data_IF_667284524005
#
_entry.id   IF_667284524005
#
_cell.length_a   1.000
_cell.length_b   1.000
_cell.length_c   1.000
_cell.angle_alpha   90.00
_cell.angle_beta   90.00
_cell.angle_gamma   90.00
#
_symmetry.space_group_name_H-M   'P 1'
#
loop_
_entity.id
_entity.type
_entity.pdbx_description
1 polymer ?
#
# COMPACT_ATOMS: atom_id res chain seq x y z
N UNK A 1 -12.74 2.00 -10.32
CA UNK A 1 -12.61 2.51 -8.74
C UNK A 1 -10.72 2.38 -9.05
N UNK A 2 -10.29 3.34 -7.82
CA UNK A 2 -8.90 2.93 -7.88
C UNK A 2 -8.46 2.24 -6.61
N UNK A 3 -7.17 1.78 -6.90
CA UNK A 3 -6.91 0.81 -5.50
C UNK A 3 -5.60 0.89 -5.68
N UNK A 4 -4.94 1.39 -3.75
CA UNK A 4 -4.13 1.93 -3.83
C UNK A 4 -3.08 0.57 -2.65
N UNK A 5 -2.19 0.26 -3.21
CA UNK A 5 -1.51 -1.22 -2.88
C UNK A 5 0.18 -0.33 -2.31
N UNK A 6 0.54 -0.92 -1.29
CA UNK A 6 1.66 -0.48 -0.48
C UNK A 6 2.80 -1.45 0.02
N UNK A 7 4.13 -1.59 -0.29
CA UNK A 7 4.71 -2.44 0.46
C UNK A 7 5.98 -1.93 0.94
N UNK A 8 6.91 -2.42 1.61
CA UNK A 8 8.26 -2.31 2.55
C UNK A 8 8.97 -3.37 2.70
N UNK A 9 10.51 -2.90 2.71
CA UNK A 9 11.52 -3.71 3.37
C UNK A 9 12.54 -2.82 3.79
N UNK A 10 13.02 -4.00 4.90
CA UNK A 10 14.05 -3.08 5.80
C UNK A 10 14.57 -4.32 6.17
N UNK A 11 15.97 -4.47 5.93
CA UNK A 11 16.69 -5.02 6.22
C UNK A 11 16.99 -5.09 8.45
N UNK A 12 16.73 -5.59 8.93
CA UNK A 12 17.43 -5.34 10.34
C UNK A 12 16.43 -4.75 11.43
N UNK A 13 15.75 -3.92 10.61
CA UNK A 13 14.08 -3.82 11.43
C UNK A 13 14.50 -2.92 12.79
N UNK A 14 15.53 -1.43 13.15
CA UNK A 14 15.93 -0.97 11.90
C UNK A 14 17.17 -1.50 11.13
N UNK A 15 17.27 -1.04 9.87
CA UNK A 15 18.33 -1.28 9.16
C UNK A 15 17.87 -0.58 7.71
N UNK A 16 19.06 -1.34 6.49
CA UNK A 16 18.67 -0.46 5.13
C UNK A 16 17.22 -0.88 4.57
N UNK A 17 16.58 0.19 3.94
CA UNK A 17 15.24 -0.12 3.25
C UNK A 17 15.13 0.78 2.54
N UNK A 18 13.39 0.64 1.99
CA UNK A 18 12.35 1.17 0.94
C UNK A 18 11.10 0.79 0.75
N UNK A 19 10.22 1.63 0.14
CA UNK A 19 8.77 1.50 0.37
C UNK A 19 8.60 1.83 -1.12
N UNK A 20 7.49 0.84 -1.46
CA UNK A 20 6.53 0.95 -2.71
C UNK A 20 5.21 1.87 -2.69
N UNK A 21 5.11 1.92 -3.28
CA UNK A 21 3.65 2.23 -3.90
C UNK A 21 2.77 2.67 -5.26
N UNK A 22 1.48 1.49 -5.01
CA UNK A 22 1.12 1.73 -6.56
C UNK A 22 -0.07 2.29 -6.34
N UNK A 23 -0.84 2.68 -7.46
CA UNK A 23 -2.35 3.03 -8.28
C UNK A 23 -2.68 2.33 -8.74
N UNK A 24 -3.77 1.37 -8.86
CA UNK A 24 -4.40 0.81 -10.40
C UNK A 24 -5.44 1.34 -9.97
N UNK A 25 -6.13 1.57 -11.67
CA UNK A 25 -6.93 1.79 -12.22
C UNK A 25 -7.70 0.28 -12.09
N UNK A 26 -8.89 0.27 -11.74
CA UNK A 26 -9.99 -1.19 -11.55
C UNK A 26 -11.41 -0.50 -12.04
N UNK A 27 -11.42 -1.29 -13.57
CA UNK A 27 -12.78 -1.27 -14.27
C UNK A 27 -13.37 -2.52 -13.72
N UNK A 28 -14.66 -1.79 -12.97
CA UNK A 28 -15.80 -2.57 -12.17
C UNK A 28 -16.73 -3.40 -13.68
N UNK A 29 -16.89 -3.16 -14.43
CA UNK A 29 -17.82 -3.69 -15.51
C UNK A 29 -16.78 -5.16 -16.20
N UNK A 30 -15.47 -4.51 -16.63
CA UNK A 30 -14.98 -5.34 -17.05
C UNK A 30 -13.84 -6.43 -16.82
N UNK A 31 -13.80 -5.98 -15.15
CA UNK A 31 -12.65 -6.79 -14.73
C UNK A 31 -11.57 -6.72 -15.01
N UNK A 32 -11.10 -5.34 -15.88
CA UNK A 32 -9.69 -5.12 -16.27
C UNK A 32 -9.08 -4.20 -15.19
N UNK A 33 -7.76 -4.23 -15.00
CA UNK A 33 -7.04 -3.60 -13.87
C UNK A 33 -5.69 -3.17 -15.11
N UNK A 34 -5.77 -1.59 -14.63
CA UNK A 34 -4.71 -1.17 -15.31
C UNK A 34 -3.74 -0.31 -14.18
N UNK A 35 -2.40 -0.15 -14.16
CA UNK A 35 -1.49 0.28 -13.32
C UNK A 35 -1.41 1.82 -13.92
N UNK A 36 -1.80 2.67 -13.31
CA UNK A 36 -1.85 4.19 -13.30
C UNK A 36 -0.70 4.91 -13.05
N UNK A 37 -0.12 4.45 -11.59
CA UNK A 37 0.87 5.42 -11.43
C UNK A 37 1.64 4.50 -10.16
N UNK A 38 3.35 4.45 -10.04
CA UNK A 38 3.75 4.03 -9.36
C UNK A 38 5.05 4.66 -8.87
N UNK A 39 5.17 4.81 -7.49
CA UNK A 39 6.24 5.60 -6.47
C UNK A 39 6.94 4.81 -5.78
N UNK A 40 8.08 5.20 -5.11
CA UNK A 40 9.27 4.58 -4.81
C UNK A 40 9.46 5.23 -4.10
N UNK A 41 10.19 4.76 -2.33
CA UNK A 41 11.12 5.55 -1.52
C UNK A 41 12.24 5.12 -1.10
N UNK A 42 13.44 5.27 -1.63
CA UNK A 42 15.02 5.32 -0.38
C UNK A 42 15.00 5.48 0.91
N UNK A 43 15.17 5.36 1.83
CA UNK A 43 15.72 5.65 2.99
C UNK A 43 17.13 5.92 3.01
N UNK A 44 17.98 6.79 3.40
CA UNK A 44 19.45 6.97 3.40
C UNK A 44 20.04 6.46 4.31
N UNK A 45 19.36 6.54 5.61
CA UNK A 45 19.83 5.56 6.99
C UNK A 45 18.86 4.29 7.37
N UNK A 46 19.29 4.06 8.64
CA UNK A 46 18.08 2.88 9.15
C UNK A 46 16.44 3.15 9.38
N UNK A 47 16.15 2.19 8.57
CA UNK A 47 14.60 2.74 8.76
C UNK A 47 13.87 1.61 9.12
N UNK A 48 12.47 1.36 10.14
CA UNK A 48 11.82 0.28 10.84
C UNK A 48 11.01 0.18 9.57
N UNK A 49 10.32 -1.25 9.46
CA UNK A 49 9.20 -1.57 8.76
C UNK A 49 7.99 -0.62 8.64
N UNK A 50 7.55 -0.26 10.12
CA UNK A 50 6.46 0.47 9.97
C UNK A 50 6.90 2.02 9.60
N UNK A 51 8.20 2.82 9.66
CA UNK A 51 8.63 4.39 9.15
C UNK A 51 7.85 4.16 7.80
N UNK A 52 8.77 2.92 6.73
CA UNK A 52 9.08 2.86 6.00
C UNK A 52 7.11 2.30 5.22
N UNK A 53 6.65 1.73 6.33
CA UNK A 53 5.10 1.81 5.84
C UNK A 53 4.50 2.81 5.15
N UNK A 54 4.61 3.78 6.25
CA UNK A 54 3.93 4.77 6.62
C UNK A 54 4.25 6.17 5.90
N UNK A 55 5.03 5.68 5.01
CA UNK A 55 6.02 6.52 4.16
C UNK A 55 5.58 6.01 2.82
N UNK A 56 5.04 4.34 2.43
CA UNK A 56 4.47 3.66 1.53
C UNK A 56 3.15 4.60 1.36
N UNK A 57 2.58 4.19 2.17
CA UNK A 57 1.05 5.14 2.25
C UNK A 57 0.84 6.27 2.11
N UNK A 58 1.56 7.25 2.65
CA UNK A 58 1.51 8.38 2.46
C UNK A 58 1.85 9.31 0.88
N UNK A 59 2.79 8.36 0.41
CA UNK A 59 3.26 8.50 -1.10
C UNK A 59 2.12 8.17 -2.10
N UNK A 60 1.31 7.19 -2.01
CA UNK A 60 -0.01 6.95 -2.84
C UNK A 60 -0.98 7.47 -2.42
N UNK A 61 -1.52 8.08 -1.22
CA UNK A 61 -2.78 8.78 -0.42
C UNK A 61 -2.35 10.34 -1.05
N UNK A 62 -1.03 10.87 -1.32
CA UNK A 62 -0.70 11.79 -1.89
C UNK A 62 -1.01 11.78 -3.23
N UNK A 63 -0.47 10.86 -4.37
CA UNK A 63 -0.91 10.95 -5.30
C UNK A 63 -2.27 10.85 -5.80
N UNK A 64 -3.31 9.90 -4.90
CA UNK A 64 -4.34 10.10 -5.19
C UNK A 64 -5.14 11.27 -5.15
N UNK A 65 -4.58 11.76 -4.06
CA UNK A 65 -4.99 13.46 -3.95
C UNK A 65 -5.00 14.06 -4.94
N UNK A 66 -4.03 14.64 -5.51
CA UNK A 66 -3.15 15.44 -6.33
C UNK A 66 -3.60 14.88 -7.76
N UNK A 67 -4.38 13.69 -8.26
CA UNK A 67 -4.71 13.34 -9.35
C UNK A 67 -6.24 13.08 -9.54
N UNK A 68 -6.80 13.39 -8.36
CA UNK A 68 -8.62 13.82 -8.11
C UNK A 68 -9.18 12.29 -8.13
N UNK A 69 -8.16 10.92 -7.57
CA UNK A 69 -8.52 9.86 -7.63
C UNK A 69 -9.47 9.30 -6.69
N UNK A 70 -11.25 9.20 -7.20
CA UNK A 70 -12.21 8.73 -6.21
C UNK A 70 -13.31 7.69 -6.75
N UNK A 71 -13.60 6.83 -6.32
CA UNK A 71 -13.92 6.22 -5.35
C UNK A 71 -12.05 5.30 -5.06
N UNK A 72 -11.22 5.44 -3.77
CA UNK A 72 -10.47 4.81 -3.66
C UNK A 72 -10.34 3.60 -2.56
N UNK A 73 -9.77 2.61 -3.04
CA UNK A 73 -9.45 1.24 -2.29
C UNK A 73 -8.13 1.52 -1.50
N UNK A 74 -7.94 1.20 -0.25
CA UNK A 74 -6.43 1.16 -0.25
C UNK A 74 -6.05 -0.51 0.50
N UNK A 75 -4.80 -1.00 -0.02
CA UNK A 75 -4.59 -2.15 0.65
C UNK A 75 -3.24 -2.26 1.28
N UNK A 76 -2.71 -2.94 2.52
CA UNK A 76 -1.53 -2.91 3.20
C UNK A 76 -1.90 -3.27 4.97
N UNK A 77 -0.63 -3.74 5.39
CA UNK A 77 -0.36 -3.77 6.65
C UNK A 77 -0.79 -3.04 7.62
N UNK A 78 -0.27 -1.53 7.60
CA UNK A 78 -1.15 -0.42 8.63
C UNK A 78 -2.34 -0.17 8.28
N UNK A 79 -3.41 -1.03 7.82
CA UNK A 79 -4.80 -0.13 7.83
C UNK A 79 -5.61 -0.32 9.19
N UNK A 80 -5.04 -1.42 9.77
CA UNK A 80 -5.97 -1.82 11.07
C UNK A 80 -5.42 -0.86 11.94
N UNK A 81 -4.52 0.03 12.22
CA UNK A 81 -4.30 1.17 13.04
C UNK A 81 -4.58 2.78 12.23
N UNK A 82 -4.88 2.49 10.97
CA UNK A 82 -5.28 3.75 10.52
C UNK A 82 -7.03 3.65 10.27
N UNK A 83 -7.25 3.04 10.20
CA UNK A 83 -8.88 2.69 10.13
C UNK A 83 -9.22 2.81 11.89
N UNK A 84 -8.91 1.62 12.67
CA UNK A 84 -9.31 1.63 13.89
C UNK A 84 -9.08 2.93 14.85
N UNK A 85 -8.50 3.90 14.09
CA UNK A 85 -8.10 4.92 14.85
C UNK A 85 -6.88 4.71 16.07
N UNK A 86 -6.04 3.25 16.32
CA UNK A 86 -4.92 2.79 17.18
C UNK A 86 -3.50 3.96 16.65
N UNK A 87 -3.60 4.69 17.43
CA UNK A 87 -2.06 5.34 17.54
C UNK A 87 -0.70 4.12 17.57
N UNK A 88 0.33 4.36 16.97
CA UNK A 88 1.34 2.89 17.71
C UNK A 88 1.85 3.70 19.45
N UNK A 89 1.56 2.35 19.94
CA UNK A 89 2.74 2.29 21.17
C UNK A 89 3.96 3.15 21.16
N UNK A 90 4.39 3.23 20.07
CA UNK A 90 5.66 3.25 20.20
C UNK A 90 5.85 5.15 19.75
N UNK A 91 6.19 6.11 21.00
CA UNK A 91 6.21 7.48 20.64
C UNK A 91 6.31 8.27 19.10
N UNK A 92 8.11 7.98 18.89
CA UNK A 92 8.46 7.93 17.66
C UNK A 92 7.71 7.40 16.68
N UNK A 93 6.89 6.69 16.64
CA UNK A 93 6.22 6.46 15.28
C UNK A 93 4.71 7.00 14.78
N UNK A 94 4.40 8.05 16.29
CA UNK A 94 3.04 9.22 15.85
C UNK A 94 3.22 10.45 15.31
N UNK A 95 4.07 10.28 15.15
CA UNK A 95 4.23 11.21 13.89
C UNK A 95 4.01 11.12 12.17
N UNK A 96 4.79 9.92 12.28
CA UNK A 96 4.44 9.19 10.76
C UNK A 96 2.47 8.94 10.74
N UNK A 97 2.09 8.12 11.64
CA UNK A 97 1.08 7.77 11.99
C UNK A 97 -0.27 8.84 11.61
N UNK A 98 -0.11 9.86 12.51
CA UNK A 98 -1.11 11.67 12.42
C UNK A 98 -0.35 12.36 10.88
N UNK A 99 0.57 12.17 10.26
CA UNK A 99 0.55 12.60 8.92
C UNK A 99 -0.26 11.65 8.20
N UNK A 100 0.10 10.78 7.98
CA UNK A 100 -1.01 9.68 7.23
C UNK A 100 -2.18 9.66 7.27
N UNK A 101 -2.62 10.05 8.86
CA UNK A 101 -4.66 10.13 8.95
C UNK A 101 -4.77 11.21 8.66
N UNK A 102 -3.94 12.76 8.87
CA UNK A 102 -4.70 13.28 8.32
C UNK A 102 -4.94 13.57 6.48
N UNK A 103 -4.01 13.11 6.25
CA UNK A 103 -4.24 12.26 4.25
C UNK A 103 -5.06 11.26 3.96
N UNK A 104 -5.88 10.46 5.30
CA UNK A 104 -7.08 9.60 5.31
C UNK A 104 -8.08 10.32 4.60
N UNK A 105 -8.42 10.93 3.35
CA UNK A 105 -9.64 11.83 3.04
C UNK A 105 -10.91 10.87 3.37
N UNK A 106 -12.24 11.06 4.24
CA UNK A 106 -12.83 10.48 5.08
C UNK A 106 -13.87 10.54 4.03
N UNK A 107 -13.57 10.92 2.47
CA UNK A 107 -14.92 10.67 1.68
C UNK A 107 -14.14 10.09 -0.31
N UNK A 108 -13.03 10.51 0.41
CA UNK A 108 -12.09 9.65 -0.70
C UNK A 108 -12.19 8.01 -1.16
N UNK A 109 -11.60 7.54 0.61
CA UNK A 109 -11.53 6.29 0.77
C UNK A 109 -12.68 5.72 1.46
N UNK A 110 -12.92 5.10 0.13
CA UNK A 110 -14.58 4.21 0.24
C UNK A 110 -14.28 2.63 1.01
N UNK A 111 -13.17 2.20 1.14
CA UNK A 111 -12.72 0.80 1.48
C UNK A 111 -11.31 0.18 1.94
N UNK A 112 -10.83 0.26 2.93
CA UNK A 112 -9.57 -0.36 3.07
C UNK A 112 -9.49 -2.03 3.72
N UNK A 113 -8.75 -2.16 2.90
CA UNK A 113 -8.47 -4.15 3.64
C UNK A 113 -7.04 -4.21 4.25
N UNK A 114 -6.68 -4.61 5.28
CA UNK A 114 -5.80 -5.42 6.19
C UNK A 114 -4.98 -6.63 5.56
N UNK A 115 -4.32 -6.66 4.95
CA UNK A 115 -3.65 -8.12 4.68
C UNK A 115 -2.90 -8.95 5.47
N UNK A 116 -3.35 -9.92 6.73
CA UNK A 116 -2.99 -10.62 7.41
C UNK A 116 -1.75 -11.80 6.89
N UNK A 117 -2.26 -11.88 5.76
CA UNK A 117 -1.80 -13.43 5.02
C UNK A 117 -1.41 -13.26 3.38
N UNK A 118 -1.42 -11.92 3.10
CA UNK A 118 -0.84 -12.16 1.49
C UNK A 118 0.68 -11.69 1.39
N UNK A 119 1.30 -11.21 2.20
CA UNK A 119 2.59 -10.96 2.37
C UNK A 119 3.41 -11.71 2.65
N UNK A 120 3.76 -13.06 2.18
CA UNK A 120 5.57 -13.43 2.67
C UNK A 120 6.29 -12.55 1.97
N UNK A 121 7.25 -11.92 3.18
CA UNK A 121 8.33 -11.23 2.86
C UNK A 121 8.85 -11.39 1.12
N UNK A 122 8.59 -10.66 0.75
CA UNK A 122 9.84 -10.61 -0.54
C UNK A 122 11.11 -10.10 0.03
N UNK A 123 12.08 -11.08 0.07
CA UNK A 123 13.39 -11.29 0.08
C UNK A 123 13.94 -10.67 -1.56
N UNK A 124 13.32 -9.13 -1.34
CA UNK A 124 14.38 -8.65 -2.42
C UNK A 124 15.91 -8.71 -2.24
N UNK A 125 16.67 -8.89 -3.21
CA UNK A 125 17.69 -8.70 -3.09
C UNK A 125 18.21 -7.36 -3.55
N UNK A 126 17.97 -6.53 -2.31
CA UNK A 126 18.76 -5.08 -1.96
C UNK A 126 20.03 -4.93 -1.92
N UNK A 127 21.09 -5.93 -2.55
CA UNK A 127 22.37 -5.23 -2.81
C UNK A 127 22.69 -3.73 -3.11
N UNK A 128 23.24 -3.19 -1.80
CA UNK A 128 23.64 -1.67 -2.42
C UNK A 128 23.86 -1.14 -3.77
N UNK A 129 22.72 -0.22 -3.92
CA UNK A 129 22.77 0.45 -5.60
C UNK A 129 22.45 0.05 -6.41
N UNK A 130 20.88 0.74 -6.73
CA UNK A 130 20.84 1.43 -7.70
C UNK A 130 19.03 1.39 -8.02
N UNK A 131 18.72 2.30 -9.40
CA UNK A 131 17.41 2.71 -9.18
C UNK A 131 17.10 1.57 -10.18
N UNK A 132 17.65 0.99 -10.98
CA UNK A 132 17.31 -0.53 -11.33
C UNK A 132 16.27 -1.64 -10.75
N UNK A 133 16.50 -1.88 -9.45
CA UNK A 133 16.24 -2.68 -8.82
C UNK A 133 14.52 -2.06 -7.88
N UNK A 134 14.36 -1.25 -7.91
CA UNK A 134 12.94 -0.47 -8.45
C UNK A 134 12.33 -0.95 -9.08
N UNK A 135 12.69 -1.16 -10.33
CA UNK A 135 11.90 -1.94 -11.01
C UNK A 135 11.41 -3.46 -11.22
N UNK A 136 11.98 -4.14 -11.03
CA UNK A 136 11.87 -4.93 -10.35
C UNK A 136 10.92 -5.54 -9.10
N UNK A 137 11.38 -4.89 -7.99
CA UNK A 137 10.41 -4.72 -6.80
C UNK A 137 8.97 -4.14 -7.59
N UNK A 138 8.71 -3.26 -8.43
CA UNK A 138 7.45 -2.82 -9.26
C UNK A 138 6.84 -3.91 -10.10
N UNK A 139 7.71 -4.95 -10.54
CA UNK A 139 7.08 -6.08 -11.33
C UNK A 139 6.78 -7.03 -10.15
N UNK A 140 7.28 -6.88 -9.51
CA UNK A 140 6.90 -7.90 -8.38
C UNK A 140 5.30 -7.24 -7.52
N UNK A 141 5.66 -5.60 -7.63
CA UNK A 141 3.96 -5.42 -7.16
C UNK A 141 2.63 -5.26 -7.93
N UNK A 142 3.25 -5.16 -9.02
CA UNK A 142 2.17 -5.40 -10.38
C UNK A 142 1.76 -6.74 -10.18
N UNK A 143 2.22 -7.91 -10.50
CA UNK A 143 2.15 -9.15 -10.63
C UNK A 143 1.19 -9.70 -9.44
N UNK A 144 1.78 -9.03 -7.98
CA UNK A 144 1.04 -9.17 -6.78
C UNK A 144 -0.37 -7.76 -6.76
N UNK A 145 -0.43 -6.60 -7.08
CA UNK A 145 -1.59 -6.44 -7.20
C UNK A 145 -2.56 -6.86 -8.42
N UNK A 146 -2.06 -7.84 -9.38
CA UNK A 146 -3.37 -8.67 -10.20
C UNK A 146 -3.70 -9.91 -9.35
N UNK A 147 -2.68 -10.92 -8.17
CA UNK A 147 -3.46 -11.50 -8.14
C UNK A 147 -3.91 -11.05 -6.34
N UNK A 148 -3.88 -10.01 -6.05
CA UNK A 148 -4.34 -9.60 -4.80
C UNK A 148 -6.02 -8.66 -5.65
N UNK A 149 -6.03 -7.86 -6.47
CA UNK A 149 -7.33 -7.96 -7.23
C UNK A 149 -8.27 -9.03 -7.57
N UNK A 150 -7.70 -10.10 -7.76
CA UNK A 150 -8.28 -10.81 -8.18
C UNK A 150 -8.91 -11.75 -7.18
N UNK A 151 -8.53 -11.56 -5.86
CA UNK A 151 -8.95 -12.16 -4.55
C UNK A 151 -9.71 -11.80 -4.15
N UNK A 152 -9.53 -9.79 -3.84
CA UNK A 152 -10.28 -9.00 -3.67
C UNK A 152 -11.74 -9.16 -4.11
N UNK A 153 -11.74 -9.33 -5.46
CA UNK A 153 -13.05 -9.57 -6.60
C UNK A 153 -13.96 -11.13 -6.14
N UNK A 154 -13.24 -12.10 -5.85
CA UNK A 154 -13.51 -13.39 -5.19
C UNK A 154 -14.25 -12.97 -3.41
N UNK A 155 -13.66 -12.09 -3.11
CA UNK A 155 -14.47 -11.72 -1.71
C UNK A 155 -15.37 -10.65 -1.64
N UNK A 156 -15.59 -9.88 -2.81
CA UNK A 156 -16.82 -9.37 -3.06
C UNK A 156 -18.02 -9.78 -3.67
N UNK A 157 -17.29 -10.63 -4.68
CA UNK A 157 -18.53 -11.84 -5.12
C UNK A 157 -19.42 -12.44 -3.81
N UNK A 158 -18.49 -13.09 -3.33
CA UNK A 158 -18.79 -13.83 -1.63
C UNK A 158 -19.74 -13.20 -0.97
N UNK A 159 -19.89 -11.79 -0.82
CA UNK A 159 -20.56 -10.78 -0.26
C UNK A 159 -21.97 -10.14 -0.55
N UNK A 160 -21.89 -10.52 -1.71
CA UNK A 160 -22.85 -10.08 -3.13
C UNK A 160 -24.09 -11.44 -3.20
N UNK A 161 -23.58 -12.48 -3.14
CA UNK A 161 -24.56 -13.83 -2.81
C UNK A 161 -24.77 -13.93 -1.36
N UNK A 162 -24.21 -13.42 -0.53
CA UNK A 162 -24.51 -13.64 1.02
C UNK A 162 -25.64 -12.62 0.98
N UNK A 163 -26.38 -11.74 0.41
CA UNK A 163 -27.18 -10.83 0.59
C UNK A 163 -28.47 -10.86 -0.59
N UNK A 164 -28.16 -12.41 -0.94
CA UNK A 164 -29.73 -12.40 -1.70
C UNK A 164 -30.19 -13.43 -1.78
#
# INVERSE_FOLDING_TARGET
MYIHFFDVGSRGNPGSGGSGATVVRRDITTSRSEVIWVGTRHYEGPVTNNVAEYGATKLGLRQALTAGLSPLHVVGMIIRQLTGRQPPKAAHWRLSYATVRRLWPVGIITTATTTRWLMRPLKLPWTRGSRRKCQVAMAAVVQRCDNDIAQWDRQQAVLVDATS
#
